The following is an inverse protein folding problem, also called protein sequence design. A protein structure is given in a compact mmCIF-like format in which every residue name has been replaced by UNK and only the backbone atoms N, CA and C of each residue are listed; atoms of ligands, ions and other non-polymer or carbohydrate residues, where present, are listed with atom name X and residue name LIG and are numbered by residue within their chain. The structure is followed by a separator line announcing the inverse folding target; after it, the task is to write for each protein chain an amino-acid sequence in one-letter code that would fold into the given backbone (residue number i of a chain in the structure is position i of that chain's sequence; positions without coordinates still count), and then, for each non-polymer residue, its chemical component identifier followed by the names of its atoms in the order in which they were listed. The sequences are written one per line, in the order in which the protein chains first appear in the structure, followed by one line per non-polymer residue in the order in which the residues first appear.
data_IF_323799249358
#
_entry.id   IF_323799249358
#
_cell.length_a   1.000
_cell.length_b   1.000
_cell.length_c   1.000
_cell.angle_alpha   90.00
_cell.angle_beta   90.00
_cell.angle_gamma   90.00
#
_symmetry.space_group_name_H-M   'P 1'
#
loop_
_entity.id
_entity.type
_entity.pdbx_description
1 polymer ?
#
# COMPACT_ATOMS: atom_id res chain seq x y z
N UNK A 1 1.22 -2.06 -20.98
CA UNK A 1 0.24 -2.89 -21.15
C UNK A 1 0.02 -4.21 -22.66
N UNK A 2 -0.56 -5.22 -21.75
CA UNK A 2 0.03 -6.55 -23.26
C UNK A 2 -1.28 -6.16 -23.96
N UNK A 3 -2.66 -5.88 -23.34
CA UNK A 3 -3.76 -5.45 -24.08
C UNK A 3 -4.26 -4.22 -24.08
N UNK A 4 -5.48 -3.46 -25.23
CA UNK A 4 -6.08 -2.59 -24.84
C UNK A 4 -6.71 -2.49 -23.91
N UNK A 5 -7.16 -1.39 -23.66
CA UNK A 5 -8.02 -0.58 -22.42
C UNK A 5 -9.39 -1.17 -22.49
N UNK A 6 -10.22 -1.08 -24.12
CA UNK A 6 -11.37 -1.56 -24.61
C UNK A 6 -11.25 -3.00 -24.35
N UNK A 7 -10.34 -3.94 -24.52
CA UNK A 7 -10.23 -5.17 -24.62
C UNK A 7 -10.71 -5.61 -22.77
N UNK A 8 -9.62 -5.17 -22.08
CA UNK A 8 -9.91 -4.95 -20.39
C UNK A 8 -11.39 -4.59 -19.96
N UNK A 9 -11.68 -3.74 -20.64
CA UNK A 9 -13.00 -3.22 -19.76
C UNK A 9 -14.17 -3.97 -20.59
N UNK A 10 -14.46 -4.59 -22.13
CA UNK A 10 -14.89 -5.78 -22.23
C UNK A 10 -15.20 -7.59 -21.86
N UNK A 11 -13.63 -7.59 -20.92
CA UNK A 11 -13.36 -8.68 -20.04
C UNK A 11 -14.19 -8.50 -18.71
N UNK A 12 -13.83 -7.07 -17.72
CA UNK A 12 -14.73 -7.40 -16.72
C UNK A 12 -16.05 -6.88 -16.88
N UNK A 13 -16.64 -6.64 -18.01
CA UNK A 13 -18.06 -6.42 -18.11
C UNK A 13 -18.91 -7.74 -18.36
N UNK A 14 -17.82 -8.73 -18.99
CA UNK A 14 -18.06 -10.47 -18.74
C UNK A 14 -18.50 -10.98 -17.96
N UNK A 15 -16.60 -10.80 -17.15
CA UNK A 15 -16.50 -11.03 -15.42
C UNK A 15 -17.86 -10.66 -14.78
N UNK A 16 -18.68 -9.20 -14.77
CA UNK A 16 -20.10 -8.99 -14.32
C UNK A 16 -21.11 -9.81 -14.77
N UNK A 17 -21.16 -10.07 -16.01
CA UNK A 17 -22.42 -11.14 -16.34
C UNK A 17 -22.18 -12.19 -15.94
N UNK A 18 -21.19 -12.66 -15.99
CA UNK A 18 -21.12 -14.42 -15.61
C UNK A 18 -21.31 -14.22 -14.08
N UNK A 19 -20.74 -13.32 -13.28
CA UNK A 19 -21.39 -13.49 -11.56
C UNK A 19 -22.66 -13.01 -11.25
N UNK A 20 -23.40 -12.04 -12.21
CA UNK A 20 -24.49 -12.24 -11.91
C UNK A 20 -25.29 -13.12 -12.49
N UNK A 21 -25.38 -14.19 -13.49
CA UNK A 21 -25.70 -15.50 -13.44
C UNK A 21 -25.79 -16.57 -12.27
N UNK A 22 -24.05 -16.33 -11.81
CA UNK A 22 -23.74 -17.23 -11.01
C UNK A 22 -23.33 -17.11 -10.06
N UNK A 23 -24.42 -16.21 -9.17
CA UNK A 23 -23.68 -15.93 -7.55
C UNK A 23 -22.79 -16.07 -6.82
N UNK A 24 -23.08 -18.29 -6.99
CA UNK A 24 -22.24 -18.75 -6.17
C UNK A 24 -20.80 -18.71 -6.18
N UNK A 25 -20.85 -18.14 -7.74
CA UNK A 25 -19.21 -18.12 -7.89
C UNK A 25 -18.39 -16.94 -7.55
N UNK A 26 -19.30 -15.90 -7.08
CA UNK A 26 -18.62 -14.77 -6.45
C UNK A 26 -17.29 -15.26 -5.39
N UNK A 27 -16.32 -14.71 -5.56
CA UNK A 27 -15.20 -15.11 -4.47
C UNK A 27 -15.02 -13.34 -3.96
N UNK A 28 -14.36 -13.32 -2.77
CA UNK A 28 -14.13 -11.84 -2.18
C UNK A 28 -12.89 -11.15 -2.93
N UNK A 29 -12.31 -11.90 -3.61
CA UNK A 29 -11.04 -11.24 -4.46
C UNK A 29 -11.39 -10.86 -5.70
N UNK A 30 -12.13 -10.91 -6.44
CA UNK A 30 -12.64 -10.79 -7.54
C UNK A 30 -12.51 -9.20 -7.88
N UNK A 31 -12.33 -9.17 -8.95
CA UNK A 31 -11.71 -7.60 -9.57
C UNK A 31 -13.24 -6.83 -9.21
N UNK A 32 -13.96 -7.13 -9.71
CA UNK A 32 -15.96 -6.83 -9.36
C UNK A 32 -16.00 -6.21 -8.09
N UNK A 33 -15.36 -6.78 -7.30
CA UNK A 33 -15.68 -6.57 -6.02
C UNK A 33 -15.49 -5.61 -5.02
N UNK A 34 -14.62 -4.65 -6.01
CA UNK A 34 -13.94 -3.38 -5.45
C UNK A 34 -14.42 -2.17 -5.20
N UNK A 35 -15.55 -2.52 -5.09
CA UNK A 35 -16.48 -1.18 -4.55
C UNK A 35 -16.65 -0.73 -3.79
N UNK A 36 -16.26 0.15 -2.73
CA UNK A 36 -16.49 0.69 -1.38
C UNK A 36 -17.96 0.46 -1.04
N UNK A 37 -17.98 -0.54 -0.42
CA UNK A 37 -19.32 -0.19 0.38
C UNK A 37 -19.83 0.68 1.44
N UNK A 38 -21.05 0.30 2.26
CA UNK A 38 -21.59 1.35 3.09
C UNK A 38 -20.45 1.93 3.88
N UNK A 39 -20.31 3.19 3.69
CA UNK A 39 -19.55 4.13 4.59
C UNK A 39 -19.51 3.56 5.55
N UNK A 40 -18.05 3.23 6.38
CA UNK A 40 -17.70 2.56 7.71
C UNK A 40 -18.63 4.16 8.89
N UNK A 41 -19.80 3.11 9.83
CA UNK A 41 -19.60 4.27 10.96
C UNK A 41 -18.25 4.86 11.54
N UNK A 42 -17.37 3.76 12.05
CA UNK A 42 -16.27 3.93 12.60
C UNK A 42 -15.50 3.24 12.25
N UNK A 43 -13.70 4.04 12.36
CA UNK A 43 -12.77 3.22 12.01
C UNK A 43 -12.29 2.24 13.10
N UNK A 44 -12.51 0.93 12.56
CA UNK A 44 -11.95 -0.32 13.66
C UNK A 44 -9.97 0.04 13.97
N UNK A 45 -9.88 -0.04 15.15
CA UNK A 45 -8.20 -0.33 15.84
C UNK A 45 -7.28 -1.50 15.21
N UNK A 46 -6.74 -1.33 14.50
CA UNK A 46 -5.34 -2.63 13.90
C UNK A 46 -4.55 -2.43 15.26
N UNK A 47 -4.06 -3.23 15.26
CA UNK A 47 -2.88 -3.74 15.67
C UNK A 47 -1.40 -4.12 15.22
N UNK A 48 -0.55 -3.02 15.07
CA UNK A 48 0.40 -3.76 13.99
C UNK A 48 1.34 -5.18 14.06
N UNK A 49 1.85 -5.97 13.54
CA UNK A 49 1.86 -6.89 14.28
C UNK A 49 3.89 -6.68 13.63
N UNK A 50 4.02 -5.71 12.65
CA UNK A 50 5.70 -4.69 13.05
C UNK A 50 5.56 -3.94 13.04
N UNK A 51 6.67 -3.28 14.45
CA UNK A 51 6.47 -1.72 14.89
C UNK A 51 6.57 -0.69 13.27
N UNK A 52 5.20 0.19 12.73
CA UNK A 52 5.68 1.19 11.91
C UNK A 52 6.85 2.50 12.42
N UNK A 53 7.64 2.56 11.71
CA UNK A 53 8.94 3.46 11.87
C UNK A 53 8.57 4.65 10.79
N UNK A 54 9.26 5.92 11.92
CA UNK A 54 9.04 6.99 10.74
C UNK A 54 10.82 7.51 10.37
N UNK A 55 10.81 7.83 9.41
CA UNK A 55 12.71 8.38 9.38
C UNK A 55 12.96 9.60 9.71
N UNK A 56 14.04 9.61 10.11
CA UNK A 56 14.63 10.91 10.43
C UNK A 56 14.87 11.53 9.22
N UNK A 57 14.77 13.52 9.72
CA UNK A 57 15.01 14.12 8.27
C UNK A 57 16.87 14.52 8.33
N UNK A 58 16.56 14.75 7.03
CA UNK A 58 18.03 15.50 6.50
C UNK A 58 17.54 16.57 5.45
N UNK A 59 18.19 17.55 5.91
CA UNK A 59 18.02 19.05 5.00
C UNK A 59 19.02 19.84 4.68
N UNK A 60 20.36 19.47 4.58
CA UNK A 60 21.59 19.46 4.31
C UNK A 60 22.46 18.48 3.47
N UNK A 61 23.31 18.52 2.81
CA UNK A 61 24.27 17.78 2.27
C UNK A 61 25.14 16.76 3.73
N UNK A 62 25.36 18.35 4.62
CA UNK A 62 26.34 17.18 5.44
C UNK A 62 25.60 16.50 6.51
N UNK A 63 24.05 16.61 6.94
CA UNK A 63 23.11 15.87 7.38
C UNK A 63 23.24 14.40 6.94
N UNK A 64 23.13 13.92 5.57
CA UNK A 64 23.74 12.58 4.78
C UNK A 64 25.16 12.57 5.12
N UNK A 65 25.98 12.99 5.00
CA UNK A 65 27.39 12.70 5.66
C UNK A 65 27.87 12.15 6.85
N UNK A 66 27.11 12.82 7.83
CA UNK A 66 26.97 12.80 8.96
C UNK A 66 26.13 11.33 8.97
N UNK A 67 24.95 11.21 8.25
CA UNK A 67 24.43 9.84 8.63
C UNK A 67 25.48 8.26 7.91
N UNK A 68 25.56 8.68 6.53
CA UNK A 68 26.58 8.03 6.64
C UNK A 68 27.80 7.31 7.42
N UNK A 69 28.48 8.78 7.94
CA UNK A 69 29.42 7.94 9.10
C UNK A 69 29.05 7.70 10.39
N UNK A 70 27.86 7.94 11.22
CA UNK A 70 27.13 6.95 11.60
C UNK A 70 26.91 5.52 11.40
N UNK A 71 26.36 5.57 10.32
CA UNK A 71 26.07 4.30 9.78
C UNK A 71 27.32 2.98 9.51
N UNK A 72 28.18 3.73 9.21
CA UNK A 72 29.87 3.22 9.11
C UNK A 72 30.78 2.64 10.02
N UNK A 73 30.19 3.70 11.20
CA UNK A 73 30.66 3.87 12.61
C UNK A 73 29.85 2.79 12.87
N UNK A 74 28.54 2.52 13.11
CA UNK A 74 27.89 1.11 13.69
C UNK A 74 28.38 -0.15 12.63
N UNK A 75 28.56 -0.28 11.57
CA UNK A 75 28.83 -1.59 11.11
C UNK A 75 30.57 -2.02 11.93
N UNK A 76 31.29 -1.32 11.83
CA UNK A 76 32.38 -1.42 12.42
C UNK A 76 32.18 -1.85 14.11
N UNK A 77 31.32 -1.26 14.68
CA UNK A 77 30.86 -2.13 16.26
C UNK A 77 30.71 -3.56 16.15
N UNK A 78 29.82 -4.02 14.11
CA UNK A 78 29.38 -4.96 14.41
C UNK A 78 30.63 -6.21 14.07
N UNK A 79 31.67 -5.59 13.54
CA UNK A 79 32.67 -6.33 13.01
C UNK A 79 33.15 -6.48 11.52
N UNK A 80 32.12 -5.40 10.87
CA UNK A 80 31.83 -5.10 9.49
C UNK A 80 32.72 -4.27 8.78
N UNK A 81 33.51 -4.74 7.99
CA UNK A 81 34.58 -3.75 7.19
C UNK A 81 34.22 -3.03 5.68
N UNK A 82 33.25 -3.86 5.79
CA UNK A 82 32.12 -3.14 3.97
C UNK A 82 32.45 -1.50 3.89
N UNK A 83 31.63 -0.80 3.27
CA UNK A 83 31.01 0.32 2.58
C UNK A 83 30.22 -0.08 2.15
N UNK A 84 28.86 0.71 3.15
CA UNK A 84 26.86 0.57 2.85
C UNK A 84 27.13 0.82 1.15
N UNK A 85 26.01 0.21 0.38
CA UNK A 85 25.40 0.78 -0.88
C UNK A 85 24.17 1.07 -0.34
N UNK A 86 23.79 2.46 -0.49
CA UNK A 86 22.08 3.07 -0.57
C UNK A 86 21.50 2.85 -1.68
N UNK A 87 20.07 2.77 -1.35
CA UNK A 87 18.72 2.68 -2.08
C UNK A 87 18.23 3.87 -2.40
N UNK A 88 18.46 4.75 -3.62
CA UNK A 88 17.73 6.09 -2.91
C UNK A 88 16.06 6.38 -3.54
N UNK A 89 15.22 6.48 -3.03
CA UNK A 89 13.87 6.40 -3.63
C UNK A 89 13.05 7.38 -3.35
N UNK A 90 12.14 7.72 -4.30
CA UNK A 90 11.67 9.15 -3.74
C UNK A 90 10.42 9.11 -2.76
N UNK A 91 10.62 10.19 -1.69
CA UNK A 91 9.78 10.43 -0.89
C UNK A 91 8.41 11.05 -1.00
N UNK A 92 7.46 10.22 -1.44
CA UNK A 92 6.02 10.55 -1.70
C UNK A 92 5.20 11.25 -0.70
N UNK A 93 4.77 12.38 -0.97
CA UNK A 93 4.03 12.74 0.20
C UNK A 93 2.55 12.20 0.19
N UNK A 94 2.18 11.24 0.71
CA UNK A 94 0.89 10.83 0.97
C UNK A 94 0.55 10.48 2.78
N UNK A 95 -0.09 9.15 2.44
CA UNK A 95 -0.33 8.52 4.12
C UNK A 95 0.07 7.39 3.96
N UNK A 96 1.04 6.96 4.75
CA UNK A 96 1.67 5.53 5.07
C UNK A 96 0.45 4.59 5.01
N UNK A 97 0.25 3.43 4.31
CA UNK A 97 -0.44 1.56 4.74
C UNK A 97 0.12 1.19 4.74
N UNK A 98 -0.20 -0.05 5.32
CA UNK A 98 0.05 -1.30 6.02
C UNK A 98 -1.13 -2.19 5.27
N UNK A 99 -0.71 -3.30 4.33
CA UNK A 99 -1.26 -4.15 3.68
C UNK A 99 -0.93 -5.46 4.23
N UNK A 100 -1.66 -6.28 4.87
CA UNK A 100 -1.49 -7.93 4.95
C UNK A 100 -1.79 -8.55 4.06
N UNK A 101 -1.63 -9.64 3.55
CA UNK A 101 -1.87 -10.51 2.24
C UNK A 101 -1.31 -11.92 3.20
N UNK A 102 -1.96 -12.86 3.87
CA UNK A 102 -2.52 -13.95 3.74
C UNK A 102 -2.79 -14.88 2.81
N UNK A 103 -1.96 -16.22 2.56
CA UNK A 103 -1.80 -16.87 1.54
C UNK A 103 -2.10 -15.98 -0.04
N UNK A 104 -1.64 -15.08 -0.05
CA UNK A 104 -1.86 -14.38 -1.19
C UNK A 104 -2.89 -13.45 -1.32
N UNK A 105 -4.24 -13.80 -0.37
CA UNK A 105 -5.02 -13.21 -0.23
C UNK A 105 -4.54 -11.33 0.40
N UNK A 106 -5.40 -10.02 -0.05
CA UNK A 106 -5.50 -8.89 0.87
C UNK A 106 -6.62 -9.70 2.01
N UNK A 107 -6.13 -9.72 3.06
CA UNK A 107 -6.52 -9.57 4.33
C UNK A 107 -7.33 -8.47 4.72
N UNK A 108 -6.56 -7.66 5.16
CA UNK A 108 -6.70 -6.49 6.15
C UNK A 108 -5.16 -5.08 5.54
N UNK A 109 -5.83 -3.94 5.52
CA UNK A 109 -5.23 -2.81 5.32
C UNK A 109 -5.96 -2.16 6.24
N UNK A 110 -4.00 -1.36 7.00
CA UNK A 110 -4.15 -0.05 7.94
C UNK A 110 -3.61 1.00 8.09
N UNK A 111 -3.85 2.10 8.37
CA UNK A 111 -3.01 3.60 8.70
C UNK A 111 -2.17 2.98 9.31
N UNK A 112 -0.75 3.57 9.53
CA UNK A 112 -0.01 3.56 10.47
C UNK A 112 -0.42 4.22 11.70
N UNK A 113 -0.92 4.98 12.40
CA UNK A 113 -1.13 5.89 13.46
C UNK A 113 -0.64 5.96 13.54
N UNK A 114 -0.06 5.43 15.32
CA UNK A 114 0.95 6.11 16.38
C UNK A 114 2.43 4.90 15.85
N UNK A 115 2.83 4.22 14.60
CA UNK A 115 3.16 3.25 14.74
C UNK A 115 3.33 1.61 15.22
N UNK A 116 2.19 1.71 16.14
CA UNK A 116 1.97 0.84 16.80
C UNK A 116 0.41 0.11 16.83
N UNK A 117 -0.99 1.01 16.55
CA UNK A 117 -2.10 0.78 16.68
C UNK A 117 -2.14 1.66 15.64
N UNK A 118 -3.00 1.26 14.21
CA UNK A 118 -3.37 1.93 13.20
C UNK A 118 -5.46 2.26 12.98
N UNK A 119 -5.89 2.32 12.00
CA UNK A 119 -6.89 2.18 11.88
C UNK A 119 -7.19 1.73 10.43
N UNK A 120 -8.64 0.61 10.62
CA UNK A 120 -8.48 -0.39 9.65
C UNK A 120 -9.23 0.48 8.35
N UNK A 121 -8.53 0.20 7.29
CA UNK A 121 -9.07 1.40 5.84
C UNK A 121 -9.01 -0.14 4.86
N UNK A 122 -9.31 -1.02 5.50
CA UNK A 122 -9.47 -1.87 4.07
C UNK A 122 -10.43 -2.06 2.81
N UNK A 123 -11.59 -1.83 3.46
CA UNK A 123 -12.19 -1.28 2.09
C UNK A 123 -12.07 0.08 1.45
N UNK A 124 -11.61 0.68 1.73
CA UNK A 124 -10.79 2.33 1.25
C UNK A 124 -9.95 1.82 0.49
N UNK A 125 -8.95 0.73 0.52
CA UNK A 125 -8.03 0.34 -0.16
C UNK A 125 -7.91 -0.53 -1.30
N UNK A 126 -9.12 -1.47 -0.77
CA UNK A 126 -9.84 -2.26 -2.17
C UNK A 126 -9.82 -1.49 -3.29
N UNK A 127 -10.91 -0.19 -2.98
CA UNK A 127 -11.14 0.81 -4.12
C UNK A 127 -9.65 0.61 -4.90
N UNK A 128 -8.42 0.97 -4.85
CA UNK A 128 -7.36 1.69 -5.17
C UNK A 128 -6.88 0.13 -6.50
N UNK A 129 -6.86 0.44 -7.49
CA UNK A 129 -6.50 -0.45 -8.61
C UNK A 129 -5.76 -0.89 -8.13
N UNK A 130 -4.49 -0.05 -8.11
CA UNK A 130 -3.10 -0.57 -7.82
C UNK A 130 -2.69 -1.32 -6.92
N UNK A 131 -3.61 -1.66 -6.34
CA UNK A 131 -3.61 -2.78 -5.00
C UNK A 131 -3.90 -3.65 -5.13
N UNK A 132 -3.38 -4.89 -5.62
CA UNK A 132 -3.73 -6.19 -5.67
C UNK A 132 -4.73 -7.16 -5.08
N UNK A 133 -5.91 -7.31 -5.06
CA UNK A 133 -6.66 -8.04 -4.03
C UNK A 133 -5.57 -9.78 -3.81
N UNK A 134 -5.37 -9.98 -4.73
CA UNK A 134 -4.65 -11.87 -4.75
C UNK A 134 -3.20 -10.97 -5.47
N UNK A 135 -2.27 -11.71 -4.50
CA UNK A 135 -0.80 -11.80 -5.09
C UNK A 135 -0.57 -12.89 -6.20
N UNK A 136 0.03 -12.94 -6.78
CA UNK A 136 0.96 -13.83 -8.16
C UNK A 136 0.88 -15.43 -6.96
N UNK A 137 1.69 -15.05 -5.73
CA UNK A 137 2.40 -16.04 -5.27
C UNK A 137 1.20 -16.18 -3.93
N UNK A 138 1.04 -17.25 -3.20
CA UNK A 138 0.15 -17.59 -2.00
C UNK A 138 1.06 -17.72 -0.65
N UNK A 139 1.67 -16.37 -0.85
CA UNK A 139 2.52 -16.40 0.28
C UNK A 139 2.14 -15.34 2.06
N UNK A 140 2.09 -15.20 2.83
CA UNK A 140 2.19 -14.59 3.92
C UNK A 140 2.75 -13.12 3.90
N UNK A 141 2.52 -12.19 3.69
CA UNK A 141 3.61 -11.00 3.75
C UNK A 141 2.76 -9.63 4.26
N UNK A 142 3.44 -8.92 5.14
CA UNK A 142 3.01 -7.57 5.12
C UNK A 142 3.63 -6.41 4.08
N UNK A 143 3.40 -5.79 3.43
CA UNK A 143 3.51 -4.69 2.31
C UNK A 143 3.10 -3.32 3.29
N UNK A 144 4.40 -2.37 3.01
CA UNK A 144 4.39 -1.35 3.32
C UNK A 144 4.40 -0.21 2.14
N UNK A 145 3.87 0.79 2.11
CA UNK A 145 3.56 2.03 0.99
C UNK A 145 2.74 2.95 1.18
N UNK A 146 3.00 4.06 0.20
CA UNK A 146 2.27 5.18 0.66
C UNK A 146 1.04 5.39 -0.31
N UNK A 147 -0.04 5.63 0.51
CA UNK A 147 -0.90 6.01 -0.80
C UNK A 147 -1.56 7.44 -0.87
N UNK A 148 -0.71 7.97 -2.47
CA UNK A 148 -0.84 9.46 -2.77
C UNK A 148 -2.15 9.60 -3.59
N UNK A 149 -2.20 10.99 -3.93
CA UNK A 149 -2.89 11.27 -4.83
C UNK A 149 -2.37 12.20 -5.80
N UNK A 150 -2.51 11.94 -7.41
CA UNK A 150 -2.51 12.80 -8.08
C UNK A 150 -2.51 13.87 -8.19
N UNK A 151 -1.66 15.22 -8.54
CA UNK A 151 -2.33 16.94 -8.48
C UNK A 151 -3.06 16.63 -9.53
N UNK A 152 -3.76 16.60 -10.66
CA UNK A 152 -4.59 16.60 -11.27
C UNK A 152 -5.95 15.91 -10.29
N UNK A 153 -5.62 15.07 -9.85
CA UNK A 153 -7.54 14.26 -8.78
C UNK A 153 -7.49 15.55 -7.68
N UNK A 154 -6.38 15.63 -7.61
CA UNK A 154 -6.36 17.18 -6.23
C UNK A 154 -6.98 18.77 -6.95
N UNK A 155 -6.63 18.81 -8.02
CA UNK A 155 -6.86 19.80 -8.65
C UNK A 155 -8.86 19.65 -8.95
N UNK A 156 -9.01 18.64 -9.49
CA UNK A 156 -10.45 18.26 -9.61
C UNK A 156 -11.41 18.37 -8.09
N UNK A 157 -10.84 17.73 -7.39
CA UNK A 157 -11.49 17.23 -6.23
C UNK A 157 -11.90 18.89 -5.73
N UNK A 158 -10.64 19.93 -5.94
CA UNK A 158 -10.77 20.97 -5.30
C UNK A 158 -11.93 21.75 -5.89
N UNK A 159 -11.98 22.10 -7.39
CA UNK A 159 -13.26 22.59 -8.10
C UNK A 159 -14.69 22.30 -7.46
N UNK A 160 -14.90 20.71 -7.03
CA UNK A 160 -15.88 20.45 -6.85
C UNK A 160 -16.38 20.95 -5.35
N UNK A 161 -15.55 21.66 -4.30
CA UNK A 161 -15.52 21.79 -3.33
C UNK A 161 -15.82 23.19 -3.04
#
# INVERSE_FOLDING_TARGET
PEITDEAYDSLMRELEALELEYPALITSDSPTQRVGGVPLKEFVKVVHRVPQWSFNDAFTEEDIQDFDARVKRFLKTQGLTLDPSYVAELKIDGLKVVLTYEKGLLKNAATRGNGKVGEDVTMNVRTIESVPLQLRKPINIIVEGEVWMSKKSFEEINKVR
#
